data_IF_037456748516
#
_entry.id   IF_037456748516
#
_cell.length_a   1.000
_cell.length_b   1.000
_cell.length_c   1.000
_cell.angle_alpha   90.00
_cell.angle_beta   90.00
_cell.angle_gamma   90.00
#
_symmetry.space_group_name_H-M   'P 1'
#
loop_
_entity.id
_entity.type
_entity.pdbx_description
1 polymer ?
#
# COMPACT_ATOMS: atom_id res chain seq x y z
N UNK A 1 -3.12 -12.34 17.28
CA UNK A 1 -3.80 -11.40 17.30
C UNK A 1 -5.10 -11.68 16.20
N UNK A 2 -6.27 -11.81 16.86
CA UNK A 2 -7.50 -12.31 15.75
C UNK A 2 -7.80 -11.34 14.95
N UNK A 3 -7.32 -11.41 13.51
CA UNK A 3 -7.97 -10.02 12.21
C UNK A 3 -9.46 -10.06 12.92
N UNK A 4 -9.74 -8.93 12.86
CA UNK A 4 -11.07 -8.35 12.78
C UNK A 4 -11.59 -8.42 11.32
N UNK A 5 -10.37 -8.23 10.49
CA UNK A 5 -10.63 -8.57 8.95
C UNK A 5 -11.57 -9.94 8.56
N UNK A 6 -12.87 -9.78 8.17
CA UNK A 6 -12.83 -11.51 7.92
C UNK A 6 -12.51 -12.01 6.13
N UNK A 7 -11.73 -12.76 6.00
CA UNK A 7 -11.10 -13.69 5.24
C UNK A 7 -12.80 -14.48 4.31
N UNK A 8 -12.52 -14.17 3.03
CA UNK A 8 -13.19 -15.16 2.75
C UNK A 8 -12.88 -16.47 1.38
N UNK A 9 -13.49 -17.20 1.74
CA UNK A 9 -12.89 -18.42 0.84
C UNK A 9 -13.04 -18.44 -0.75
N UNK A 10 -11.80 -18.37 -1.69
CA UNK A 10 -12.62 -19.02 -3.00
C UNK A 10 -12.88 -19.93 -3.13
N UNK A 11 -13.70 -19.60 -4.72
CA UNK A 11 -14.35 -20.84 -5.49
C UNK A 11 -13.52 -20.79 -6.59
N UNK A 12 -12.70 -21.95 -7.24
CA UNK A 12 -12.46 -23.23 -6.27
C UNK A 12 -11.46 -23.08 -4.99
N UNK A 13 -11.93 -24.12 -4.18
CA UNK A 13 -10.99 -23.99 -3.08
C UNK A 13 -9.95 -24.68 -3.67
N UNK A 14 -8.55 -24.77 -2.93
CA UNK A 14 -7.01 -25.02 -3.19
C UNK A 14 -6.67 -26.46 -2.76
N UNK A 15 -6.48 -27.18 -3.65
CA UNK A 15 -5.97 -28.46 -2.89
C UNK A 15 -4.79 -28.32 -2.57
N UNK A 16 -4.31 -27.72 -1.81
CA UNK A 16 -2.79 -27.78 -1.44
C UNK A 16 -3.01 -26.59 -0.29
N UNK A 17 -3.82 -25.69 -0.42
CA UNK A 17 -4.05 -24.98 0.87
C UNK A 17 -5.53 -24.68 0.77
N UNK A 18 -6.10 -25.50 1.52
CA UNK A 18 -7.92 -25.29 1.96
C UNK A 18 -8.31 -23.89 2.45
N UNK A 19 -7.27 -23.87 3.65
CA UNK A 19 -7.44 -22.56 4.38
C UNK A 19 -7.13 -21.66 4.03
N UNK A 20 -6.57 -20.97 2.90
CA UNK A 20 -6.76 -20.18 1.92
C UNK A 20 -7.74 -19.33 2.12
N UNK A 21 -7.15 -18.00 2.08
CA UNK A 21 -7.91 -16.92 2.08
C UNK A 21 -7.69 -15.64 0.95
N UNK A 22 -7.69 -15.53 -0.19
CA UNK A 22 -7.53 -14.48 -0.68
C UNK A 22 -7.79 -13.12 -0.42
N UNK A 23 -6.66 -12.23 -0.33
CA UNK A 23 -7.06 -11.03 0.20
C UNK A 23 -8.04 -10.21 0.06
N UNK A 24 -7.84 -10.09 -1.65
CA UNK A 24 -8.90 -9.74 -2.76
C UNK A 24 -10.04 -9.92 -2.37
N UNK A 25 -10.81 -11.05 -2.12
CA UNK A 25 -12.04 -11.39 -1.48
C UNK A 25 -12.37 -10.54 -0.20
N UNK A 26 -11.56 -10.82 0.40
CA UNK A 26 -11.91 -9.80 2.43
C UNK A 26 -12.02 -8.49 1.81
N UNK A 27 -11.14 -7.79 0.93
CA UNK A 27 -11.28 -5.98 0.95
C UNK A 27 -12.09 -6.05 -0.38
N UNK A 28 -13.20 -6.95 -1.08
CA UNK A 28 -14.25 -6.89 -2.23
C UNK A 28 -15.41 -7.06 -0.91
N UNK A 29 -15.23 -7.74 0.15
CA UNK A 29 -16.53 -8.35 1.36
C UNK A 29 -16.32 -6.69 1.64
N UNK A 30 -15.53 -6.40 2.29
CA UNK A 30 -15.10 -5.10 2.85
C UNK A 30 -15.75 -3.84 2.65
N UNK A 31 -15.55 -3.59 1.13
CA UNK A 31 -15.70 -2.81 0.60
C UNK A 31 -17.62 -2.65 0.00
N UNK A 32 -17.87 -3.62 -0.04
CA UNK A 32 -19.61 -3.62 -0.40
C UNK A 32 -20.45 -3.46 0.97
N UNK A 33 -20.17 -3.25 2.64
CA UNK A 33 -20.69 -3.04 3.64
C UNK A 33 -20.04 -1.49 4.16
N UNK A 34 -18.95 -1.04 3.84
CA UNK A 34 -17.82 -0.12 3.91
C UNK A 34 -18.85 1.23 3.10
N UNK A 35 -18.71 2.66 3.51
CA UNK A 35 -19.55 3.72 2.59
C UNK A 35 -18.57 5.07 2.99
N UNK A 36 -18.23 5.20 4.34
CA UNK A 36 -17.01 6.67 4.55
C UNK A 36 -16.01 6.62 3.85
N UNK A 37 -16.15 8.08 2.97
CA UNK A 37 -15.37 7.95 2.08
C UNK A 37 -13.98 7.33 2.68
N UNK A 38 -12.70 7.38 2.28
CA UNK A 38 -11.36 7.43 2.88
C UNK A 38 -10.11 7.14 1.42
N UNK A 39 -9.84 8.62 1.75
CA UNK A 39 -8.59 8.92 0.79
C UNK A 39 -7.42 8.65 1.06
N UNK A 40 -5.79 7.27 0.66
CA UNK A 40 -4.59 7.31 1.10
C UNK A 40 -3.70 7.57 0.10
N UNK A 41 -3.47 8.81 0.50
CA UNK A 41 -1.70 9.51 -0.08
C UNK A 41 -0.41 9.41 0.25
N UNK A 42 0.13 8.73 -0.88
CA UNK A 42 1.73 8.43 -0.93
C UNK A 42 2.19 9.78 -1.74
N UNK A 43 3.29 10.21 -1.00
CA UNK A 43 3.98 11.35 -1.23
C UNK A 43 6.06 10.92 -1.63
N UNK A 44 5.78 11.54 -2.10
CA UNK A 44 7.98 11.16 -2.74
C UNK A 44 8.73 12.78 -2.69
N UNK A 45 9.63 12.57 -2.37
CA UNK A 45 10.82 13.84 -2.67
C UNK A 45 10.34 14.72 -3.44
N UNK A 46 9.99 14.34 -4.77
CA UNK A 46 9.91 14.94 -5.98
C UNK A 46 9.00 15.54 -6.25
N UNK A 47 7.93 15.68 -4.99
CA UNK A 47 6.57 16.00 -4.92
C UNK A 47 5.47 15.07 -5.77
N UNK A 48 5.92 14.26 -6.17
CA UNK A 48 4.97 13.07 -7.25
C UNK A 48 3.83 12.14 -5.77
N UNK A 49 2.71 12.32 -6.01
CA UNK A 49 1.68 12.03 -5.08
C UNK A 49 1.06 10.71 -5.68
N UNK A 50 0.71 9.73 -5.00
CA UNK A 50 0.10 8.44 -5.24
C UNK A 50 -1.33 8.72 -4.59
N UNK A 51 -2.48 9.22 -5.09
CA UNK A 51 -3.79 8.60 -4.39
C UNK A 51 -4.28 7.78 -4.16
N UNK A 52 -5.23 7.19 -3.66
CA UNK A 52 -6.25 6.01 -3.47
C UNK A 52 -7.11 6.03 -3.04
N UNK A 53 -8.47 6.06 -3.64
CA UNK A 53 -9.69 6.39 -3.26
C UNK A 53 -10.54 4.91 -2.92
N UNK A 54 -11.32 4.80 -1.60
CA UNK A 54 -11.65 3.28 -1.54
C UNK A 54 -12.92 4.30 0.04
N UNK A 55 -12.85 2.97 0.78
CA UNK A 55 -14.31 3.34 1.64
C UNK A 55 -14.17 2.69 2.92
N UNK A 56 -14.28 2.89 3.74
CA UNK A 56 -13.98 2.64 5.59
C UNK A 56 -15.26 2.66 6.29
N UNK A 57 -15.29 1.65 7.42
CA UNK A 57 -17.00 1.87 8.38
C UNK A 57 -16.65 2.98 9.20
N UNK A 58 -18.02 3.59 9.22
CA UNK A 58 -18.44 4.54 10.58
C UNK A 58 -17.72 4.38 11.55
N UNK A 59 -17.04 5.24 12.57
CA UNK A 59 -16.64 4.86 13.83
C UNK A 59 -17.53 3.90 14.68
N UNK A 60 -18.78 4.56 14.53
CA UNK A 60 -19.58 3.81 15.54
C UNK A 60 -20.47 2.36 14.75
N UNK A 61 -19.90 1.89 13.75
CA UNK A 61 -20.39 0.63 13.14
C UNK A 61 -19.97 -1.11 14.11
N UNK A 62 -21.09 -1.18 13.92
CA UNK A 62 -20.50 -2.64 14.50
C UNK A 62 -19.03 -3.60 13.90
N UNK A 63 -18.58 -3.54 12.69
CA UNK A 63 -17.13 -4.20 12.14
C UNK A 63 -16.33 -3.22 12.14
N UNK A 64 -16.60 -1.42 13.02
CA UNK A 64 -15.37 -0.55 13.13
C UNK A 64 -13.89 -1.24 13.17
N UNK A 65 -14.12 -1.82 14.26
CA UNK A 65 -12.54 -2.36 14.55
C UNK A 65 -12.00 -3.25 13.03
N UNK A 66 -12.79 -3.63 12.07
CA UNK A 66 -12.24 -3.89 10.73
C UNK A 66 -10.87 -2.82 10.09
N UNK A 67 -11.77 -1.94 10.20
CA UNK A 67 -10.55 -0.54 9.62
C UNK A 67 -9.14 -0.67 10.01
N UNK A 68 -8.47 -1.22 11.09
CA UNK A 68 -7.60 -0.92 11.33
C UNK A 68 -6.43 -2.09 10.40
N UNK A 69 -6.97 -3.71 10.82
CA UNK A 69 -6.15 -4.67 10.12
C UNK A 69 -6.67 -4.22 8.80
N UNK A 70 -7.67 -3.96 7.72
CA UNK A 70 -7.85 -3.19 6.57
C UNK A 70 -6.92 -2.09 6.21
N UNK A 71 -6.74 -0.67 7.31
CA UNK A 71 -5.98 0.14 6.97
C UNK A 71 -4.06 -0.44 6.79
N UNK A 72 -3.83 -1.07 7.75
CA UNK A 72 -2.31 -1.82 7.99
C UNK A 72 -1.74 -2.43 6.59
N UNK A 73 -3.20 -3.31 5.88
CA UNK A 73 -3.13 -4.05 5.09
C UNK A 73 -2.67 -2.84 3.72
N UNK A 74 -3.73 -2.13 3.61
CA UNK A 74 -3.23 -1.23 2.26
C UNK A 74 -2.32 -0.74 2.44
N UNK A 75 -2.31 -0.01 3.38
CA UNK A 75 -0.89 0.57 3.51
C UNK A 75 0.25 0.09 3.21
N UNK A 76 0.18 -1.13 3.87
CA UNK A 76 1.73 -1.64 3.37
C UNK A 76 1.55 -1.83 1.59
N UNK A 77 0.25 -2.33 1.40
CA UNK A 77 0.29 -2.85 -0.01
C UNK A 77 0.71 -1.45 -0.82
N UNK A 78 0.31 -0.71 -0.65
CA UNK A 78 0.35 0.98 -1.47
C UNK A 78 2.01 0.98 -1.13
N UNK A 79 3.03 1.35 0.30
CA UNK A 79 3.98 1.45 -0.14
C UNK A 79 4.80 0.65 -0.51
N UNK A 80 4.97 -0.73 -0.75
CA UNK A 80 5.56 -1.80 -1.51
C UNK A 80 5.21 -1.30 -2.99
N UNK A 81 3.93 -1.09 -3.32
CA UNK A 81 3.58 -1.08 -4.60
C UNK A 81 4.18 0.43 -5.73
N UNK A 82 3.96 1.34 -4.56
CA UNK A 82 4.36 2.61 -5.12
C UNK A 82 5.17 3.50 -4.82
N UNK A 83 5.23 3.37 -3.51
CA UNK A 83 6.47 4.06 -2.44
C UNK A 83 6.18 5.37 -2.34
N UNK A 84 6.89 5.95 -1.24
CA UNK A 84 6.43 7.19 -0.08
C UNK A 84 7.08 7.53 1.29
N UNK A 85 7.07 8.14 1.50
CA UNK A 85 7.93 9.05 2.91
C UNK A 85 6.99 9.23 3.15
N UNK A 86 5.62 9.79 3.22
CA UNK A 86 4.89 11.30 3.89
C UNK A 86 3.48 10.01 3.34
N UNK A 87 2.66 9.52 4.25
CA UNK A 87 1.28 8.69 4.52
C UNK A 87 0.54 9.75 5.04
N UNK A 88 -0.42 10.62 3.73
CA UNK A 88 -1.60 11.50 4.54
C UNK A 88 -2.89 10.31 3.93
N UNK A 89 -3.84 10.07 5.47
CA UNK A 89 -4.86 9.66 5.41
C UNK A 89 -6.39 10.74 5.37
N UNK A 90 -6.94 10.68 4.68
CA UNK A 90 -8.31 11.56 4.50
C UNK A 90 -9.43 10.55 4.43
N UNK A 91 -9.90 10.80 5.97
CA UNK A 91 -10.94 10.00 6.45
C UNK A 91 -11.05 9.98 8.15
N UNK A 92 -11.08 8.88 8.44
CA UNK A 92 -11.61 8.46 10.02
C UNK A 92 -10.24 8.46 10.71
N UNK A 93 -10.41 9.35 11.81
CA UNK A 93 -9.06 9.52 12.73
C UNK A 93 -8.00 8.25 13.03
N UNK A 94 -9.43 7.74 13.15
CA UNK A 94 -8.88 6.26 14.44
C UNK A 94 -7.52 5.51 13.12
N UNK A 95 -7.96 5.72 12.35
CA UNK A 95 -7.24 4.79 11.26
C UNK A 95 -5.63 5.53 10.54
N UNK A 96 -5.47 6.65 10.87
CA UNK A 96 -4.29 7.42 10.45
C UNK A 96 -3.57 7.25 11.93
N UNK A 97 -4.03 7.30 13.01
CA UNK A 97 -3.69 6.97 14.74
C UNK A 97 -2.89 5.57 14.57
N UNK A 98 -3.89 4.67 14.04
CA UNK A 98 -3.61 3.38 14.34
C UNK A 98 -2.31 3.29 12.85
N UNK A 99 -2.20 3.67 11.91
CA UNK A 99 -0.70 3.71 10.86
C UNK A 99 -0.23 4.28 11.88
N UNK A 100 0.11 5.38 12.55
CA UNK A 100 1.34 6.10 13.35
C UNK A 100 1.38 4.93 14.15
N UNK A 101 0.79 4.40 14.89
CA UNK A 101 1.24 3.68 15.89
C UNK A 101 2.12 2.23 15.37
N UNK A 102 1.58 1.90 14.30
CA UNK A 102 2.01 0.66 13.44
C UNK A 102 3.43 1.10 13.42
N UNK A 103 3.50 2.23 12.08
CA UNK A 103 4.46 2.69 11.44
C UNK A 103 5.26 3.90 12.42
N UNK A 104 5.53 2.79 13.35
CA UNK A 104 7.02 3.48 14.57
C UNK A 104 8.08 2.84 14.41
N UNK A 105 8.87 3.83 15.15
CA UNK A 105 10.37 2.82 15.68
C UNK A 105 10.32 1.92 16.18
N UNK A 106 9.50 1.36 17.16
CA UNK A 106 8.97 0.42 18.32
C UNK A 106 7.84 -0.50 17.85
N UNK A 107 7.39 0.03 16.35
CA UNK A 107 5.96 -0.44 15.95
C UNK A 107 6.54 -1.50 15.38
N UNK A 108 4.97 -2.18 14.95
CA UNK A 108 5.17 -3.64 14.32
C UNK A 108 5.67 -3.51 12.78
N UNK A 109 5.43 -2.38 12.42
CA UNK A 109 6.00 -2.04 11.10
C UNK A 109 7.16 -1.37 11.21
N UNK A 110 8.46 -1.54 12.28
CA UNK A 110 9.64 -0.70 12.43
C UNK A 110 10.12 -0.85 11.15
N UNK A 111 10.29 -1.53 10.67
CA UNK A 111 11.36 -2.22 9.44
C UNK A 111 11.11 -1.44 8.24
N UNK A 112 9.46 -1.70 8.10
CA UNK A 112 8.77 -0.78 6.48
C UNK A 112 9.13 0.55 6.86
N UNK A 113 8.95 1.26 8.45
CA UNK A 113 9.24 2.84 8.60
C UNK A 113 10.39 3.17 8.20
N UNK A 114 11.63 2.28 8.84
CA UNK A 114 13.00 2.80 8.88
C UNK A 114 13.25 2.79 7.24
N UNK A 115 13.04 1.34 6.45
CA UNK A 115 13.02 1.40 5.10
C UNK A 115 12.90 2.34 4.23
N UNK A 116 11.34 2.35 4.47
CA UNK A 116 11.12 3.54 3.31
C UNK A 116 11.37 4.66 3.82
N UNK A 117 11.51 5.31 5.27
CA UNK A 117 12.11 6.66 5.64
C UNK A 117 13.06 6.80 5.42
N UNK A 118 14.10 6.67 5.85
CA UNK A 118 15.30 7.05 6.15
C UNK A 118 16.24 5.82 5.76
N UNK A 119 16.23 5.07 4.72
CA UNK A 119 17.06 4.32 4.03
C UNK A 119 16.52 4.20 2.49
N UNK A 120 15.27 4.67 2.21
CA UNK A 120 14.92 4.61 0.40
C UNK A 120 14.69 6.26 0.12
N UNK A 121 14.07 6.65 1.17
CA UNK A 121 13.46 8.43 0.63
C UNK A 121 14.37 8.88 1.65
N UNK A 122 15.52 8.84 2.64
CA UNK A 122 16.09 9.64 3.18
C UNK A 122 15.01 10.85 3.76
N UNK A 123 14.16 10.82 4.60
CA UNK A 123 13.26 11.12 5.50
C UNK A 123 12.81 10.73 5.70
N UNK A 124 12.71 11.53 7.11
CA UNK A 124 11.21 10.80 8.55
C UNK A 124 10.02 10.24 7.67
N UNK A 125 9.61 9.60 7.78
CA UNK A 125 8.69 8.37 7.61
C UNK A 125 7.36 8.95 8.40
N UNK A 126 6.45 9.89 7.74
CA UNK A 126 5.57 10.59 8.47
C UNK A 126 4.09 10.38 7.96
N UNK A 127 3.50 10.50 9.29
CA UNK A 127 1.61 9.75 8.25
C UNK A 127 0.86 11.18 9.23
N UNK A 128 0.30 11.51 8.29
CA UNK A 128 -0.81 12.78 8.72
C UNK A 128 -2.07 12.39 8.49
N UNK A 129 -3.19 13.31 9.08
CA UNK A 129 -4.28 13.05 9.22
C UNK A 129 -5.35 14.27 8.42
N UNK A 130 -6.42 14.49 7.43
CA UNK A 130 -6.81 15.41 7.14
C UNK A 130 -8.76 15.01 6.64
N UNK A 131 -9.03 15.77 6.38
CA UNK A 131 -10.46 15.13 5.72
C UNK A 131 -10.48 14.79 4.15
N UNK A 132 -11.29 14.08 3.92
CA UNK A 132 -11.21 13.25 2.38
C UNK A 132 -11.11 14.09 1.61
N UNK A 133 -11.60 15.56 1.60
CA UNK A 133 -11.59 16.39 0.52
C UNK A 133 -10.25 17.26 0.41
N UNK A 134 -9.19 17.19 1.90
CA UNK A 134 -8.09 17.80 1.64
C UNK A 134 -6.89 17.11 1.93
N UNK A 135 -7.15 15.37 1.29
CA UNK A 135 -5.93 14.88 1.04
C UNK A 135 -5.72 15.37 -0.31
N UNK A 136 -4.48 15.17 -1.25
CA UNK A 136 -4.11 15.55 -1.67
C UNK A 136 -4.19 15.09 -3.12
N UNK A 137 -4.31 15.48 -4.08
CA UNK A 137 -5.29 15.29 -5.44
C UNK A 137 -3.66 14.13 -5.61
N UNK A 138 -3.83 12.97 -6.77
CA UNK A 138 -3.49 12.70 -7.22
C UNK A 138 -2.23 13.07 -8.47
N UNK A 139 -0.73 13.40 -8.46
CA UNK A 139 0.41 13.86 -9.38
C UNK A 139 1.43 13.15 -9.64
N UNK A 140 0.92 12.19 -10.44
CA UNK A 140 2.27 11.19 -10.61
C UNK A 140 2.99 11.85 -12.40
N UNK A 141 3.99 11.90 -12.25
CA UNK A 141 5.31 12.33 -13.34
C UNK A 141 5.56 10.99 -14.20
N UNK A 142 4.98 10.93 -15.00
CA UNK A 142 5.37 9.81 -16.31
C UNK A 142 6.78 10.45 -16.93
N UNK A 143 7.68 9.20 -16.76
CA UNK A 143 9.13 8.86 -17.22
C UNK A 143 8.93 8.32 -18.15
N UNK A 144 9.05 8.61 -19.91
CA UNK A 144 8.81 7.61 -20.70
C UNK A 144 10.37 6.90 -20.49
N UNK A 145 10.23 5.17 -20.65
CA UNK A 145 11.05 4.46 -20.27
C UNK A 145 11.94 4.30 -21.74
N UNK A 146 11.74 4.82 -23.24
CA UNK A 146 12.48 5.24 -24.10
C UNK A 146 12.04 3.83 -24.76
N UNK A 147 11.94 3.98 -25.94
CA UNK A 147 12.10 2.84 -27.03
C UNK A 147 13.45 2.61 -27.86
N UNK A 148 14.48 2.69 -27.52
CA UNK A 148 15.55 2.84 -28.12
C UNK A 148 15.97 1.67 -28.57
N UNK A 149 15.26 0.59 -29.19
CA UNK A 149 15.59 -0.91 -29.85
C UNK A 149 16.89 -1.13 -30.58
N UNK A 150 17.06 -0.01 -31.11
CA UNK A 150 18.32 -0.15 -32.26
C UNK A 150 19.51 0.24 -31.60
N UNK A 151 20.09 -0.96 -30.60
CA UNK A 151 21.17 -0.88 -29.30
C UNK A 151 21.76 -2.02 -28.90
N UNK A 152 22.78 -2.72 -28.38
CA UNK A 152 22.97 -3.37 -27.90
C UNK A 152 22.44 -3.06 -26.04
N UNK A 153 22.05 -4.57 -25.58
CA UNK A 153 21.37 -4.29 -24.14
C UNK A 153 21.77 -5.38 -23.22
N UNK A 154 21.94 -4.80 -22.32
CA UNK A 154 22.05 -5.89 -20.98
C UNK A 154 20.49 -5.48 -19.41
N UNK A 155 19.71 -6.70 -19.76
CA UNK A 155 18.48 -6.57 -18.92
C UNK A 155 19.25 -7.31 -17.61
N UNK A 156 18.40 -6.97 -16.78
CA UNK A 156 19.14 -7.34 -15.26
C UNK A 156 17.86 -7.47 -14.33
N UNK A 157 17.29 -8.64 -13.56
CA UNK A 157 16.49 -8.54 -13.19
C UNK A 157 17.16 -9.53 -11.81
N UNK A 158 17.05 -8.12 -10.94
CA UNK A 158 17.39 -8.66 -9.06
C UNK A 158 16.24 -9.25 -8.15
N UNK A 159 15.94 -10.37 -8.34
CA UNK A 159 15.02 -11.18 -7.36
C UNK A 159 15.77 -11.34 -6.19
N UNK A 160 15.06 -11.77 -5.23
CA UNK A 160 15.88 -12.14 -3.74
C UNK A 160 16.56 -12.63 -3.67
N UNK A 161 16.93 -13.97 -4.12
CA UNK A 161 17.74 -15.06 -3.96
C UNK A 161 18.33 -15.34 -5.52
N UNK A 162 18.15 -14.84 -6.52
CA UNK A 162 18.64 -15.00 -8.11
C UNK A 162 19.23 -13.93 -9.22
N UNK A 163 19.94 -13.99 -9.84
CA UNK A 163 20.89 -12.97 -10.87
C UNK A 163 20.25 -13.65 -12.32
N UNK A 164 19.08 -13.15 -12.65
CA UNK A 164 18.92 -12.95 -14.40
C UNK A 164 19.53 -11.86 -15.28
N UNK A 165 20.37 -12.29 -16.40
CA UNK A 165 21.26 -11.44 -17.10
C UNK A 165 20.42 -12.06 -18.71
N UNK A 166 19.73 -11.27 -19.17
CA UNK A 166 19.70 -11.22 -20.65
C UNK A 166 20.54 -10.23 -21.54
N UNK A 167 21.60 -10.08 -22.72
CA UNK A 167 21.92 -9.37 -23.16
C UNK A 167 21.41 -9.67 -25.04
N UNK A 168 21.10 -8.32 -25.15
CA UNK A 168 20.16 -8.59 -26.76
C UNK A 168 20.80 -7.49 -27.75
N UNK A 169 20.64 -7.69 -28.81
CA UNK A 169 21.09 -6.70 -30.03
C UNK A 169 19.78 -6.88 -30.54
N UNK A 170 19.59 -5.23 -30.92
CA UNK A 170 18.30 -4.53 -31.25
C UNK A 170 17.22 -4.73 -30.54
N UNK A 171 16.83 -5.26 -29.76
CA UNK A 171 15.60 -4.88 -28.51
C UNK A 171 15.14 -6.64 -27.93
#
# INVERSE_FOLDING_TARGET
MSSALTLVAPAPLPSLDPGFGPAVLANRAFRREAAVPLAITLERPDGAVSRFDTVAFAEDHPRAAANLSYAERLVKFLLWARGGWKVTVGGPASFADHIRRVYAPDGPRAFDYDFMGETVYQRPFTVVSCAPEEAPPAQETGQPLGRHLDSCRIGFDLCASDLKVSAVING
#
